data_IF_501994789336
#
_entry.id   IF_501994789336
#
_cell.length_a   1.000
_cell.length_b   1.000
_cell.length_c   1.000
_cell.angle_alpha   90.00
_cell.angle_beta   90.00
_cell.angle_gamma   90.00
#
_symmetry.space_group_name_H-M   'P 1'
#
loop_
_entity.id
_entity.type
_entity.pdbx_description
1 polymer ?
#
# COMPACT_ATOMS: atom_id res chain seq x y z
N UNK A 1 0.62 -13.38 -5.21
CA UNK A 1 0.81 -11.61 -4.45
C UNK A 1 -0.68 -11.33 -4.86
N UNK A 2 -0.89 -11.24 -6.53
CA UNK A 2 -2.05 -10.61 -7.25
C UNK A 2 -3.35 -10.97 -6.16
N UNK A 3 -3.48 -12.09 -5.63
CA UNK A 3 -4.45 -12.59 -5.60
C UNK A 3 -4.57 -12.43 -3.53
N UNK A 4 -3.17 -11.92 -3.26
CA UNK A 4 -3.38 -11.48 -1.83
C UNK A 4 -4.05 -9.94 -1.58
N UNK A 5 -3.48 -8.74 -2.80
CA UNK A 5 -3.79 -7.50 -3.53
C UNK A 5 -5.32 -7.48 -3.47
N UNK A 6 -5.78 -8.37 -4.32
CA UNK A 6 -7.43 -8.64 -4.21
C UNK A 6 -8.20 -8.64 -3.01
N UNK A 7 -7.54 -9.58 -2.18
CA UNK A 7 -8.21 -9.81 -0.49
C UNK A 7 -8.59 -8.50 -0.43
N UNK A 8 -6.97 -8.25 0.16
CA UNK A 8 -7.24 -6.74 1.18
C UNK A 8 -8.40 -5.90 0.52
N UNK A 9 -8.75 -5.45 -0.85
CA UNK A 9 -9.47 -4.90 -1.37
C UNK A 9 -10.85 -5.47 -0.43
N UNK A 10 -11.00 -6.54 -0.82
CA UNK A 10 -12.38 -6.80 -0.63
C UNK A 10 -12.40 -7.28 1.10
N UNK A 11 -11.45 -7.25 1.89
CA UNK A 11 -11.70 -7.11 3.57
C UNK A 11 -11.46 -5.66 3.78
N UNK A 12 -11.23 -4.39 3.03
CA UNK A 12 -10.74 -3.02 3.77
C UNK A 12 -11.90 -2.41 4.46
N UNK A 13 -13.25 -3.29 3.83
CA UNK A 13 -14.85 -2.10 4.18
C UNK A 13 -14.56 -0.70 3.40
N UNK A 14 -15.54 0.13 4.08
CA UNK A 14 -15.46 1.34 3.27
C UNK A 14 -14.40 2.42 4.05
N UNK A 15 -13.16 2.46 4.09
CA UNK A 15 -12.43 2.82 5.20
C UNK A 15 -10.44 2.93 4.35
N UNK A 16 -10.15 4.18 4.12
CA UNK A 16 -8.42 3.84 3.63
C UNK A 16 -8.02 3.36 4.16
N UNK A 17 -6.73 2.29 4.09
CA UNK A 17 -5.81 2.14 4.74
C UNK A 17 -4.51 1.72 4.09
N UNK A 18 -3.47 2.67 5.04
CA UNK A 18 -1.97 2.08 4.77
C UNK A 18 -1.70 0.78 4.83
N UNK A 19 -0.82 0.77 3.48
CA UNK A 19 0.02 -0.54 3.36
C UNK A 19 1.55 -0.21 3.45
N UNK A 20 2.10 -1.44 3.92
CA UNK A 20 3.87 -1.45 4.53
C UNK A 20 4.67 -1.17 3.35
N UNK A 21 3.98 -0.10 2.22
CA UNK A 21 5.09 0.43 0.98
C UNK A 21 4.89 1.72 1.04
N UNK A 22 6.84 2.27 0.98
CA UNK A 22 6.58 4.01 0.91
C UNK A 22 7.39 4.05 -0.88
N UNK A 23 7.03 4.93 -1.20
CA UNK A 23 7.30 5.73 -2.81
C UNK A 23 7.82 6.34 -2.01
N UNK A 24 9.01 6.71 -3.54
CA UNK A 24 9.90 7.76 -3.58
C UNK A 24 9.49 8.99 -4.55
N UNK A 25 9.77 9.98 -4.81
CA UNK A 25 9.85 10.55 -6.04
C UNK A 25 9.88 10.32 -7.10
N UNK A 26 10.85 9.53 -7.44
CA UNK A 26 10.97 8.78 -8.34
C UNK A 26 10.21 7.75 -9.17
N UNK A 27 9.01 7.21 -8.56
CA UNK A 27 8.40 6.58 -8.58
C UNK A 27 8.59 5.23 -8.55
N UNK A 28 9.82 5.15 -7.41
CA UNK A 28 10.47 3.86 -6.68
C UNK A 28 9.78 3.96 -5.13
N UNK A 29 9.74 2.33 -5.59
CA UNK A 29 8.65 1.82 -4.15
C UNK A 29 9.59 1.03 -2.92
N UNK A 30 9.71 0.95 -1.95
CA UNK A 30 10.08 -0.55 -1.01
C UNK A 30 9.26 -0.40 -0.05
N UNK A 31 8.82 -1.73 0.06
CA UNK A 31 8.28 -2.38 0.90
C UNK A 31 9.06 -2.40 3.05
N UNK A 32 7.98 -1.97 3.73
CA UNK A 32 8.74 -2.28 5.17
C UNK A 32 10.00 -3.19 5.75
N UNK A 33 10.04 -4.36 5.08
CA UNK A 33 10.72 -5.38 5.03
C UNK A 33 12.17 -5.52 3.92
N UNK A 34 12.30 -4.20 3.55
CA UNK A 34 13.90 -3.49 2.84
C UNK A 34 13.21 -4.18 1.29
N UNK A 35 12.34 -5.14 0.75
CA UNK A 35 12.35 -5.18 -0.40
C UNK A 35 11.65 -4.28 -1.63
N UNK A 36 12.33 -4.44 -2.59
CA UNK A 36 12.22 -3.19 -4.04
C UNK A 36 10.87 -3.92 -4.43
N UNK A 37 10.06 -2.81 -4.87
CA UNK A 37 8.45 -2.95 -5.42
C UNK A 37 8.64 -3.12 -6.75
N UNK A 38 8.40 -4.09 -7.11
CA UNK A 38 8.10 -4.43 -8.47
C UNK A 38 7.51 -3.98 -9.84
N UNK A 39 6.50 -3.00 -9.05
CA UNK A 39 5.79 -2.42 -9.74
C UNK A 39 4.38 -3.11 -10.50
N UNK A 40 4.01 -4.26 -9.85
CA UNK A 40 3.04 -5.31 -10.35
C UNK A 40 1.58 -4.56 -10.23
N UNK A 41 1.65 -3.46 -9.52
CA UNK A 41 0.37 -2.81 -9.75
C UNK A 41 0.72 -1.73 -9.65
N UNK A 42 -0.60 -0.53 -10.45
CA UNK A 42 -0.05 0.53 -10.36
C UNK A 42 -0.60 1.37 -9.06
N UNK A 43 0.38 2.63 -8.55
CA UNK A 43 0.30 3.74 -7.69
C UNK A 43 -0.06 4.73 -7.74
N UNK A 44 -1.11 5.34 -7.37
CA UNK A 44 -1.61 6.64 -8.04
C UNK A 44 -1.18 7.56 -7.22
N UNK A 45 -0.73 9.20 -7.41
CA UNK A 45 -0.03 9.91 -6.86
C UNK A 45 0.83 10.49 -6.94
N UNK A 46 1.52 11.30 -5.57
CA UNK A 46 3.24 11.78 -5.84
C UNK A 46 3.73 11.54 -4.42
N UNK A 47 3.04 11.36 -3.14
CA UNK A 47 2.99 11.37 -1.89
C UNK A 47 3.80 9.92 -1.92
N UNK A 48 4.95 10.11 -0.31
CA UNK A 48 5.39 9.28 0.30
C UNK A 48 4.52 7.78 0.56
N UNK A 49 3.45 7.87 1.12
CA UNK A 49 3.28 6.49 1.80
C UNK A 49 1.79 6.31 1.36
N UNK A 50 2.15 4.76 0.81
CA UNK A 50 1.24 4.03 -0.25
C UNK A 50 -0.16 3.75 0.84
N UNK A 51 -1.49 3.51 0.00
CA UNK A 51 -2.63 3.14 0.55
C UNK A 51 -3.60 2.61 -0.26
N UNK A 52 -4.67 2.00 0.25
CA UNK A 52 -5.33 0.92 -0.63
C UNK A 52 -6.98 1.84 -0.27
N UNK A 53 -7.29 2.28 -1.30
CA UNK A 53 -9.01 2.99 -1.18
C UNK A 53 -9.92 1.83 -2.31
N UNK A 54 -10.82 2.26 -2.59
CA UNK A 54 -11.95 1.45 -3.10
C UNK A 54 -11.32 1.27 -4.39
N UNK A 55 -10.38 1.87 -5.49
CA UNK A 55 -10.14 2.70 -6.51
C UNK A 55 -8.85 1.77 -6.73
N UNK A 56 -8.06 1.61 -6.47
CA UNK A 56 -6.95 1.24 -5.95
C UNK A 56 -5.89 1.68 -4.91
N UNK A 57 -4.69 1.32 -5.43
CA UNK A 57 -3.97 1.78 -4.88
C UNK A 57 -3.21 3.67 -4.85
N UNK A 58 -3.12 4.05 -3.62
CA UNK A 58 -3.08 5.41 -3.66
C UNK A 58 -1.58 6.25 -2.54
N UNK A 59 -1.14 7.45 -3.30
CA UNK A 59 0.13 7.70 -2.31
C UNK A 59 -0.91 9.05 -1.45
N UNK A 60 -0.15 9.29 0.01
CA UNK A 60 -0.65 10.12 0.36
C UNK A 60 1.10 10.60 1.43
N UNK A 61 0.20 11.84 2.15
CA UNK A 61 0.96 12.13 3.33
C UNK A 61 1.16 11.25 4.57
N UNK A 62 2.38 10.66 4.93
CA UNK A 62 2.48 9.91 6.19
C UNK A 62 1.77 10.35 7.55
N UNK A 63 1.83 11.49 7.74
CA UNK A 63 1.05 12.29 8.95
C UNK A 63 -0.41 12.08 8.53
N UNK A 64 -1.39 11.43 7.54
CA UNK A 64 -2.40 11.41 7.45
C UNK A 64 -3.18 10.54 8.23
N UNK A 65 -4.48 10.71 9.05
CA UNK A 65 -4.83 9.31 9.70
C UNK A 65 -5.87 8.82 8.53
N UNK A 66 -5.31 7.59 8.47
CA UNK A 66 -5.88 6.19 8.35
C UNK A 66 -5.43 4.97 8.99
N UNK A 67 -6.48 3.86 9.39
CA UNK A 67 -5.98 2.73 9.63
C UNK A 67 -5.05 1.89 8.74
N UNK A 68 -4.82 0.65 9.12
CA UNK A 68 -4.12 -0.21 8.56
C UNK A 68 -4.06 -1.95 8.34
N UNK A 69 -3.43 -2.02 7.29
CA UNK A 69 -3.53 -3.34 7.28
C UNK A 69 -1.95 -3.72 7.29
N UNK A 70 -1.60 -4.97 8.18
CA UNK A 70 -0.55 -5.77 9.15
C UNK A 70 -0.63 -6.84 8.18
N UNK A 71 0.49 -7.80 7.72
CA UNK A 71 0.76 -9.00 7.28
C UNK A 71 2.02 -9.83 8.53
N UNK A 72 1.98 -10.54 9.49
CA UNK A 72 2.92 -11.25 9.62
C UNK A 72 2.70 -12.86 8.76
N UNK A 73 4.02 -12.92 8.80
CA UNK A 73 4.18 -14.62 8.47
C UNK A 73 4.09 -15.23 9.54
N UNK A 74 3.78 -16.59 9.64
CA UNK A 74 3.16 -17.36 10.85
C UNK A 74 4.82 -18.30 10.22
N UNK A 75 6.10 -18.48 10.64
CA UNK A 75 6.92 -19.90 10.51
C UNK A 75 5.83 -20.99 11.52
#
# INVERSE_FOLDING_TARGET
>A
LILKVLSLYRYKCGSDHWIGLKMTKNQTGQWVNGNTFSKWFNVKGSEECAYLNDNGAGTARCYTERKWICRKNIH
#
